data_IF_473304119672
#
_entry.id   IF_473304119672
#
_cell.length_a   1.000
_cell.length_b   1.000
_cell.length_c   1.000
_cell.angle_alpha   90.00
_cell.angle_beta   90.00
_cell.angle_gamma   90.00
#
_symmetry.space_group_name_H-M   'P 1'
#
loop_
_entity.id
_entity.type
_entity.pdbx_description
1 polymer ?
#
# COMPACT_ATOMS: atom_id res chain seq x y z
N UNK A 1 -56.96 49.63 -13.23
CA UNK A 1 -56.46 49.23 -13.83
C UNK A 1 -55.39 49.75 -14.39
N UNK A 2 -53.86 48.82 -13.60
CA UNK A 2 -52.77 49.72 -13.50
C UNK A 2 -51.73 49.21 -14.91
N UNK A 3 -52.08 50.60 -15.95
CA UNK A 3 -51.33 50.80 -17.37
C UNK A 3 -49.10 50.69 -17.03
N UNK A 4 -49.50 49.39 -17.69
CA UNK A 4 -47.85 49.24 -17.84
C UNK A 4 -46.88 50.20 -18.72
N UNK A 5 -46.20 50.52 -18.64
CA UNK A 5 -45.36 51.47 -19.25
C UNK A 5 -44.64 51.38 -19.87
N UNK A 6 -44.88 51.71 -21.37
CA UNK A 6 -43.93 50.74 -22.51
C UNK A 6 -42.17 50.84 -22.48
N UNK A 7 -42.10 51.83 -21.38
CA UNK A 7 -40.60 51.59 -21.02
C UNK A 7 -40.21 50.75 -20.28
N UNK A 8 -40.98 49.89 -19.40
CA UNK A 8 -40.45 48.75 -18.61
C UNK A 8 -40.44 47.73 -19.47
N UNK A 9 -41.19 47.20 -20.50
CA UNK A 9 -40.97 46.58 -21.80
C UNK A 9 -39.97 46.26 -22.14
N UNK A 10 -38.67 47.05 -22.90
CA UNK A 10 -38.34 47.02 -23.71
C UNK A 10 -36.79 47.51 -21.73
N UNK A 11 -36.60 47.45 -21.12
CA UNK A 11 -35.53 46.97 -20.12
C UNK A 11 -35.63 45.43 -19.84
N UNK A 12 -36.92 44.68 -19.64
CA UNK A 12 -37.11 43.17 -19.82
C UNK A 12 -36.22 42.18 -20.47
N UNK A 13 -36.63 42.88 -22.10
CA UNK A 13 -36.12 42.31 -22.58
C UNK A 13 -34.70 42.50 -23.03
N UNK A 14 -34.02 43.20 -22.79
CA UNK A 14 -32.43 43.63 -22.71
C UNK A 14 -31.83 42.89 -21.90
N UNK A 15 -32.59 42.68 -20.90
CA UNK A 15 -32.28 42.37 -19.21
C UNK A 15 -32.26 40.44 -19.85
N UNK A 16 -33.02 40.07 -20.26
CA UNK A 16 -33.54 38.76 -20.09
C UNK A 16 -32.36 38.43 -21.46
N UNK A 17 -31.84 39.19 -22.73
CA UNK A 17 -30.87 39.03 -23.69
C UNK A 17 -29.86 38.87 -22.76
N UNK A 18 -29.10 39.55 -21.79
CA UNK A 18 -28.02 39.83 -21.51
C UNK A 18 -27.82 38.44 -20.54
N UNK A 19 -28.73 37.93 -19.76
CA UNK A 19 -28.82 37.05 -18.79
C UNK A 19 -28.29 35.36 -19.73
N UNK A 20 -29.13 35.26 -20.78
CA UNK A 20 -28.86 34.22 -21.96
C UNK A 20 -27.76 34.07 -22.40
N UNK A 21 -27.00 35.01 -22.72
CA UNK A 21 -25.66 35.21 -23.46
C UNK A 21 -24.88 34.72 -22.15
N UNK A 22 -24.86 35.16 -20.69
CA UNK A 22 -24.14 34.58 -19.70
C UNK A 22 -24.69 33.04 -19.51
N UNK A 23 -25.57 32.85 -19.28
CA UNK A 23 -25.54 31.40 -18.90
C UNK A 23 -25.12 30.22 -20.50
N UNK A 24 -25.29 30.42 -21.44
CA UNK A 24 -24.39 29.66 -22.55
C UNK A 24 -23.25 30.50 -22.63
N UNK A 25 -22.49 31.55 -22.12
CA UNK A 25 -21.03 31.14 -21.58
C UNK A 25 -20.23 30.59 -20.70
N UNK A 26 -21.51 30.57 -19.51
CA UNK A 26 -21.34 29.66 -18.18
C UNK A 26 -21.02 28.32 -18.49
N UNK A 27 -22.08 28.21 -19.82
CA UNK A 27 -22.24 26.45 -19.77
C UNK A 27 -21.23 26.35 -20.78
N UNK A 28 -20.37 26.81 -21.33
CA UNK A 28 -19.21 26.61 -22.48
C UNK A 28 -17.95 26.29 -21.23
N UNK A 29 -17.64 27.35 -20.31
CA UNK A 29 -16.92 27.48 -19.30
C UNK A 29 -16.83 25.83 -18.63
N UNK A 30 -18.16 25.42 -18.45
CA UNK A 30 -18.13 23.81 -17.80
C UNK A 30 -18.03 22.55 -18.48
N UNK A 31 -18.08 23.40 -20.00
CA UNK A 31 -17.64 21.93 -20.61
C UNK A 31 -16.22 22.06 -20.81
N UNK A 32 -15.57 23.23 -21.28
CA UNK A 32 -13.95 23.32 -21.03
C UNK A 32 -13.60 22.77 -20.04
N UNK A 33 -13.91 23.25 -18.80
CA UNK A 33 -13.39 22.52 -17.18
C UNK A 33 -13.06 21.20 -17.23
N UNK A 34 -14.56 20.16 -17.63
CA UNK A 34 -14.85 18.91 -17.65
C UNK A 34 -13.68 18.33 -18.80
N UNK A 35 -13.62 18.74 -20.19
CA UNK A 35 -12.68 18.55 -21.12
C UNK A 35 -11.45 18.46 -20.49
N UNK A 36 -10.67 19.66 -20.18
CA UNK A 36 -9.45 19.60 -19.29
C UNK A 36 -9.18 18.98 -18.40
N UNK A 37 -9.94 18.25 -17.57
CA UNK A 37 -9.92 17.81 -16.06
C UNK A 37 -9.82 16.22 -16.68
N UNK A 38 -10.71 15.53 -17.62
CA UNK A 38 -10.80 14.79 -18.43
C UNK A 38 -9.36 14.63 -19.07
N UNK A 39 -9.12 15.35 -19.90
CA UNK A 39 -7.56 14.67 -20.20
C UNK A 39 -6.38 14.91 -19.49
N UNK A 40 -6.62 15.45 -18.53
CA UNK A 40 -5.18 15.50 -17.37
C UNK A 40 -5.37 14.21 -16.44
N UNK A 41 -6.75 13.14 -16.42
CA UNK A 41 -6.45 12.22 -15.82
C UNK A 41 -6.88 11.26 -16.35
N UNK A 42 -6.50 11.42 -18.35
CA UNK A 42 -6.30 10.97 -18.84
C UNK A 42 -4.71 10.86 -18.83
N UNK A 43 -4.36 11.48 -19.28
CA UNK A 43 -2.58 11.69 -19.33
C UNK A 43 -2.15 11.02 -18.23
N UNK A 44 -2.72 11.10 -16.70
CA UNK A 44 -2.06 10.39 -15.47
C UNK A 44 -1.95 8.80 -15.83
N UNK A 45 -3.76 8.45 -16.55
CA UNK A 45 -3.59 7.10 -16.41
C UNK A 45 -2.80 6.59 -17.42
N UNK A 46 -2.91 7.31 -18.66
CA UNK A 46 -1.48 6.80 -19.17
C UNK A 46 -0.02 6.60 -18.92
N UNK A 47 0.01 7.50 -18.36
CA UNK A 47 1.63 7.83 -17.82
C UNK A 47 1.43 7.13 -16.71
N UNK A 48 0.56 6.44 -15.30
CA UNK A 48 0.92 5.23 -14.85
C UNK A 48 0.38 4.02 -14.98
N UNK A 49 -0.12 4.21 -16.37
CA UNK A 49 -0.17 2.67 -17.00
C UNK A 49 1.10 2.24 -18.15
N UNK A 50 1.80 3.41 -18.41
CA UNK A 50 3.32 3.65 -19.02
C UNK A 50 4.22 3.33 -17.84
N UNK A 51 4.16 4.05 -17.06
CA UNK A 51 5.23 3.98 -15.46
C UNK A 51 4.76 2.33 -14.80
N UNK A 52 3.57 1.51 -14.91
CA UNK A 52 3.39 0.59 -14.64
C UNK A 52 3.84 -0.19 -15.63
N UNK A 53 3.57 -0.02 -17.06
CA UNK A 53 4.56 -1.36 -17.66
C UNK A 53 5.75 -1.55 -17.85
N UNK A 54 6.32 -0.24 -17.36
CA UNK A 54 7.81 0.10 -17.18
C UNK A 54 8.80 -0.42 -16.15
N UNK A 55 7.27 -0.27 -14.54
CA UNK A 55 7.54 -1.16 -13.24
C UNK A 55 6.83 -2.36 -13.07
N UNK A 56 6.22 -3.02 -14.11
CA UNK A 56 5.57 -3.81 -14.03
C UNK A 56 6.48 -5.11 -14.64
N UNK A 57 7.40 -4.71 -15.48
CA UNK A 57 8.78 -5.40 -15.84
C UNK A 57 10.22 -5.25 -15.25
N UNK A 58 9.57 -5.08 -13.85
CA UNK A 58 10.63 -5.87 -13.07
C UNK A 58 11.20 -6.73 -13.48
N UNK A 59 11.78 -7.42 -14.29
CA UNK A 59 11.85 -9.12 -15.15
C UNK A 59 13.18 -9.56 -14.08
N UNK A 60 13.50 -8.99 -13.13
CA UNK A 60 14.34 -9.17 -12.48
C UNK A 60 13.40 -9.02 -11.13
N UNK A 61 13.58 -10.35 -10.08
CA UNK A 61 12.76 -10.76 -9.05
C UNK A 61 13.66 -9.50 -8.02
N UNK A 62 15.10 -9.74 -8.41
CA UNK A 62 16.30 -9.45 -7.34
C UNK A 62 16.12 -7.41 -7.24
N UNK A 63 15.70 -6.88 -8.45
CA UNK A 63 15.72 -5.32 -8.59
C UNK A 63 14.66 -4.82 -7.69
N UNK A 64 13.41 -5.95 -7.74
CA UNK A 64 11.94 -5.34 -7.23
C UNK A 64 12.21 -5.62 -5.63
N UNK A 65 13.19 -6.67 -5.14
CA UNK A 65 13.59 -7.05 -3.85
C UNK A 65 14.49 -5.76 -3.27
N UNK A 66 15.45 -5.56 -4.05
CA UNK A 66 16.49 -3.93 -3.99
C UNK A 66 15.81 -2.70 -3.54
N UNK A 67 14.85 -2.56 -4.71
CA UNK A 67 14.10 -1.37 -4.47
C UNK A 67 13.57 -1.21 -3.11
N UNK A 68 12.67 -2.50 -2.50
CA UNK A 68 12.00 -2.37 -1.40
C UNK A 68 12.83 -1.83 -0.23
N UNK A 69 14.00 -2.99 -0.13
CA UNK A 69 14.83 -2.75 0.98
C UNK A 69 15.21 -1.47 1.23
N UNK A 70 16.01 -1.27 0.02
CA UNK A 70 16.86 0.17 -0.20
C UNK A 70 15.59 1.52 0.67
N UNK A 71 14.68 1.07 1.10
CA UNK A 71 13.76 2.05 1.75
C UNK A 71 13.96 1.70 3.37
N UNK A 72 14.78 0.59 3.71
CA UNK A 72 14.84 0.45 5.03
C UNK A 72 16.26 0.93 5.91
N UNK A 73 16.12 0.87 6.77
CA UNK A 73 17.52 1.13 7.49
C UNK A 73 18.51 0.04 7.58
N UNK A 74 17.94 -1.48 7.22
CA UNK A 74 19.25 -1.74 6.93
C UNK A 74 18.93 -2.90 5.79
N UNK A 75 19.07 -2.38 4.48
CA UNK A 75 18.71 -2.75 3.55
C UNK A 75 19.48 -4.15 2.85
N UNK A 76 20.79 -4.56 3.49
CA UNK A 76 21.47 -5.77 3.20
C UNK A 76 21.06 -7.06 4.13
N UNK A 77 20.39 -6.25 5.11
CA UNK A 77 19.72 -7.90 5.86
C UNK A 77 18.44 -7.85 5.38
N UNK A 78 17.88 -7.26 4.90
CA UNK A 78 16.65 -7.18 4.32
C UNK A 78 16.41 -7.78 3.07
N UNK A 79 17.35 -7.41 1.92
CA UNK A 79 17.43 -8.35 1.36
C UNK A 79 18.00 -10.07 1.54
N UNK A 80 19.01 -9.97 2.23
CA UNK A 80 19.49 -11.35 2.36
C UNK A 80 18.31 -12.23 2.65
N UNK A 81 17.20 -11.98 3.54
CA UNK A 81 16.54 -12.41 4.57
C UNK A 81 14.75 -12.29 3.29
N UNK A 82 14.61 -11.80 2.31
CA UNK A 82 13.86 -11.63 1.67
C UNK A 82 14.24 -12.41 0.81
N UNK A 83 15.42 -12.53 0.00
CA UNK A 83 15.46 -12.94 -1.04
C UNK A 83 15.90 -14.84 -0.92
N UNK A 84 16.70 -15.48 0.11
CA UNK A 84 16.48 -16.17 0.84
C UNK A 84 14.75 -16.53 1.08
N UNK A 85 14.21 -16.22 1.02
CA UNK A 85 12.44 -16.85 1.35
C UNK A 85 12.23 -16.97 -0.15
N UNK A 86 12.21 -15.97 -1.00
CA UNK A 86 12.35 -15.52 -2.47
C UNK A 86 12.80 -16.94 -3.48
N UNK A 87 14.10 -17.48 -3.07
CA UNK A 87 14.53 -18.46 -3.80
C UNK A 87 13.66 -19.72 -3.76
N UNK A 88 13.38 -20.07 -2.73
CA UNK A 88 12.30 -21.22 -2.29
C UNK A 88 11.07 -21.37 -2.50
N UNK A 89 10.67 -19.79 -3.25
CA UNK A 89 9.66 -19.94 -4.40
C UNK A 89 9.45 -20.69 -5.70
N UNK A 90 9.23 -22.08 -5.82
CA UNK A 90 9.53 -22.47 -7.75
C UNK A 90 8.98 -22.05 -8.50
N UNK A 91 8.06 -21.01 -8.45
CA UNK A 91 7.45 -20.43 -9.63
C UNK A 91 7.79 -19.39 -9.68
N UNK A 92 7.19 -19.11 -11.25
CA UNK A 92 7.61 -17.84 -11.62
C UNK A 92 6.38 -17.00 -11.18
N UNK A 93 6.44 -16.02 -10.05
CA UNK A 93 5.36 -15.50 -9.53
C UNK A 93 6.22 -13.84 -9.21
N UNK A 94 5.08 -12.82 -10.31
CA UNK A 94 4.87 -11.71 -10.01
C UNK A 94 5.85 -11.07 -8.73
N UNK A 95 6.98 -10.51 -8.54
CA UNK A 95 7.24 -10.09 -7.54
C UNK A 95 6.29 -8.69 -7.36
N UNK A 96 5.73 -8.78 -6.41
CA UNK A 96 4.59 -7.39 -6.00
C UNK A 96 4.66 -6.56 -4.66
N UNK A 97 4.95 -5.80 -4.55
CA UNK A 97 5.60 -5.17 -3.22
C UNK A 97 4.62 -5.31 -2.19
N UNK A 98 3.30 -5.78 -2.20
CA UNK A 98 2.74 -6.89 -1.18
C UNK A 98 3.13 -8.45 -0.66
N UNK A 99 3.95 -8.88 -1.93
CA UNK A 99 4.08 -10.31 -2.07
C UNK A 99 5.89 -10.19 -1.43
N UNK A 100 6.75 -9.25 -1.40
CA UNK A 100 7.66 -8.63 -0.80
C UNK A 100 7.53 -8.87 0.68
N UNK A 101 6.51 -7.74 0.98
CA UNK A 101 6.49 -7.50 2.43
C UNK A 101 6.05 -8.70 3.43
N UNK A 102 5.26 -9.20 2.50
CA UNK A 102 4.37 -10.92 3.19
C UNK A 102 5.82 -11.44 3.43
N UNK A 103 6.44 -11.53 2.92
CA UNK A 103 7.92 -12.27 2.95
C UNK A 103 8.80 -11.78 4.08
N UNK A 104 9.02 -10.51 3.95
CA UNK A 104 9.29 -9.59 5.15
C UNK A 104 8.99 -9.82 6.33
N UNK A 105 7.56 -10.24 6.52
CA UNK A 105 6.48 -10.46 7.80
C UNK A 105 6.70 -11.91 8.21
N UNK A 106 6.60 -13.29 7.21
CA UNK A 106 7.69 -14.27 7.45
C UNK A 106 8.79 -14.32 7.55
N UNK A 107 9.81 -14.21 7.36
CA UNK A 107 11.22 -13.96 7.55
C UNK A 107 11.30 -13.39 9.12
N UNK A 108 10.64 -12.13 9.64
CA UNK A 108 10.42 -11.75 10.82
C UNK A 108 9.61 -12.64 11.99
N UNK A 109 8.24 -13.67 11.66
CA UNK A 109 8.05 -14.81 12.22
C UNK A 109 8.79 -15.66 12.44
N UNK A 110 9.87 -16.05 11.39
CA UNK A 110 10.51 -17.01 11.78
C UNK A 110 11.58 -17.19 12.93
N UNK A 111 12.30 -15.82 12.83
CA UNK A 111 13.00 -15.54 13.74
C UNK A 111 12.50 -14.95 15.27
N UNK A 112 10.98 -14.12 15.41
CA UNK A 112 10.91 -14.33 16.44
C UNK A 112 10.15 -15.98 17.31
N UNK A 113 10.26 -16.89 16.42
CA UNK A 113 9.80 -17.88 16.90
C UNK A 113 11.41 -19.28 17.43
N UNK A 114 12.53 -18.38 16.52
CA UNK A 114 14.00 -18.76 16.86
C UNK A 114 13.92 -18.50 18.63
N UNK A 115 14.15 -16.93 18.40
CA UNK A 115 14.03 -16.09 20.23
C UNK A 115 12.84 -16.43 20.47
N UNK A 116 11.94 -17.37 20.58
CA UNK A 116 10.92 -17.08 21.91
C UNK A 116 11.17 -19.15 22.38
N UNK A 117 12.11 -19.73 21.59
CA UNK A 117 12.67 -21.18 21.88
C UNK A 117 13.86 -20.54 22.52
N UNK A 118 14.84 -20.30 22.08
CA UNK A 118 16.29 -20.07 22.81
C UNK A 118 16.00 -19.31 24.02
N UNK A 119 14.75 -18.33 24.26
CA UNK A 119 14.31 -17.45 25.91
C UNK A 119 13.89 -18.90 26.74
N UNK A 120 12.93 -19.61 26.30
CA UNK A 120 12.43 -20.68 27.22
C UNK A 120 13.00 -21.58 27.41
N UNK A 121 14.21 -21.71 26.40
CA UNK A 121 15.70 -22.88 26.80
C UNK A 121 16.31 -22.06 28.17
N UNK A 122 16.78 -20.79 27.81
CA UNK A 122 17.63 -19.58 29.13
C UNK A 122 16.62 -19.60 30.18
N UNK A 123 15.30 -19.44 30.27
CA UNK A 123 14.42 -19.24 31.48
C UNK A 123 14.41 -20.90 32.30
N UNK A 124 14.83 -22.27 31.45
CA UNK A 124 14.58 -23.28 32.03
C UNK A 124 16.09 -23.88 33.14
N UNK A 125 16.75 -23.06 32.56
CA UNK A 125 18.48 -23.49 32.96
C UNK A 125 19.03 -21.78 33.89
N UNK A 126 18.10 -21.29 33.98
CA UNK A 126 18.41 -20.16 34.67
C UNK A 126 18.03 -19.96 36.56
N UNK A 127 19.13 -19.72 37.60
CA UNK A 127 18.91 -19.58 39.09
C UNK A 127 18.78 -18.08 39.13
N UNK A 128 19.44 -17.03 38.46
CA UNK A 128 19.30 -16.12 39.29
C UNK A 128 17.94 -15.57 38.52
N UNK A 129 17.28 -15.05 39.95
CA UNK A 129 15.79 -14.73 40.13
C UNK A 129 15.29 -12.91 39.37
N UNK A 130 16.58 -12.13 39.46
CA UNK A 130 16.57 -10.79 38.64
C UNK A 130 16.49 -11.30 37.09
N UNK A 131 17.16 -12.32 36.88
CA UNK A 131 17.13 -12.54 35.41
C UNK A 131 16.18 -13.29 34.78
N UNK A 132 15.68 -14.06 35.71
CA UNK A 132 14.78 -14.71 35.67
C UNK A 132 12.97 -13.96 34.87
N UNK A 133 13.10 -12.88 36.20
CA UNK A 133 12.05 -12.30 35.87
C UNK A 133 12.06 -11.76 34.64
N UNK A 134 13.39 -11.16 34.28
CA UNK A 134 13.10 -10.04 32.84
C UNK A 134 13.39 -11.15 31.62
N UNK A 135 13.62 -12.06 31.52
CA UNK A 135 13.52 -13.24 30.65
C UNK A 135 11.84 -13.42 30.56
N UNK A 136 11.12 -13.67 31.75
CA UNK A 136 9.66 -13.95 31.98
C UNK A 136 9.11 -12.65 31.20
N UNK A 137 9.52 -11.71 31.45
CA UNK A 137 8.97 -10.34 30.70
C UNK A 137 9.22 -10.46 29.30
N UNK A 138 10.29 -10.72 28.99
CA UNK A 138 10.73 -10.48 27.15
C UNK A 138 9.68 -11.90 26.99
N UNK A 139 9.51 -13.07 27.39
CA UNK A 139 8.91 -14.10 26.88
C UNK A 139 7.28 -13.57 26.39
N UNK A 140 6.71 -12.98 27.10
CA UNK A 140 5.52 -12.36 26.97
C UNK A 140 5.43 -10.85 25.56
N UNK A 141 6.50 -9.72 26.05
CA UNK A 141 6.66 -9.49 24.63
C UNK A 141 6.78 -9.74 23.23
N UNK A 142 7.36 -11.11 23.53
CA UNK A 142 8.12 -12.30 21.98
C UNK A 142 6.38 -12.79 21.60
N UNK A 143 6.36 -13.39 22.64
CA UNK A 143 5.05 -13.65 22.30
C UNK A 143 3.64 -12.55 21.76
N UNK A 144 3.83 -11.81 22.26
CA UNK A 144 2.56 -10.71 21.56
C UNK A 144 3.25 -9.85 20.37
N UNK A 145 4.79 -10.36 20.08
CA UNK A 145 4.96 -9.50 18.99
C UNK A 145 4.54 -10.52 17.73
N UNK A 146 4.69 -12.03 18.06
CA UNK A 146 4.17 -13.22 16.81
C UNK A 146 3.05 -13.06 16.84
N UNK A 147 1.74 -12.82 17.53
CA UNK A 147 0.66 -12.66 17.55
C UNK A 147 0.26 -11.14 16.44
N UNK A 148 0.95 -10.43 17.20
CA UNK A 148 0.75 -9.05 15.51
C UNK A 148 0.84 -9.46 14.08
N UNK A 149 2.56 -10.39 14.21
CA UNK A 149 3.10 -10.46 13.41
C UNK A 149 1.91 -11.71 12.55
N UNK A 150 1.69 -12.41 13.27
CA UNK A 150 1.22 -13.50 12.29
C UNK A 150 -0.55 -12.85 11.84
N UNK A 151 -0.80 -11.60 13.16
CA UNK A 151 -2.21 -10.91 12.47
C UNK A 151 -2.11 -9.89 11.49
N UNK A 152 -0.84 -9.69 10.92
CA UNK A 152 -0.50 -8.65 10.11
C UNK A 152 -0.64 -9.93 8.66
N UNK A 153 0.20 -10.91 8.55
CA UNK A 153 0.09 -11.98 7.63
C UNK A 153 -1.56 -11.95 7.26
N UNK A 154 -2.02 -12.03 8.14
CA UNK A 154 -3.39 -12.91 7.71
C UNK A 154 -4.46 -11.74 7.25
N UNK A 155 -3.80 -10.35 7.27
CA UNK A 155 -4.71 -9.17 7.27
C UNK A 155 -4.27 -8.71 5.49
N UNK A 156 -2.69 -8.60 5.22
CA UNK A 156 -2.51 -8.68 4.08
C UNK A 156 -3.24 -9.84 2.65
N UNK A 157 -4.19 -10.57 3.46
CA UNK A 157 -5.01 -11.39 2.27
C UNK A 157 -4.20 -11.84 1.35
N UNK A 158 -2.93 -12.49 1.51
CA UNK A 158 -2.25 -13.45 0.46
C UNK A 158 -2.81 -15.05 1.00
N UNK A 159 -3.43 -15.24 0.20
CA UNK A 159 -3.92 -16.83 0.56
C UNK A 159 -3.04 -17.82 1.41
N UNK A 160 -2.91 -18.45 2.59
CA UNK A 160 -1.99 -19.24 2.69
C UNK A 160 -2.38 -20.55 1.71
N UNK A 161 -2.68 -21.06 0.81
CA UNK A 161 -2.95 -22.19 0.07
C UNK A 161 -2.00 -21.39 -1.53
N UNK A 162 -1.50 -20.73 -1.76
CA UNK A 162 -0.17 -20.68 -2.08
C UNK A 162 0.72 -22.32 -1.42
N UNK A 163 0.83 -23.30 -1.67
CA UNK A 163 1.38 -24.33 -1.18
C UNK A 163 3.11 -23.99 -0.91
N UNK A 164 3.82 -22.65 -1.07
CA UNK A 164 4.72 -22.98 -0.57
C UNK A 164 5.47 -22.11 0.50
N UNK A 165 4.63 -21.89 1.15
CA UNK A 165 4.72 -21.35 3.24
C UNK A 165 4.57 -22.62 3.68
N UNK A 166 4.54 -23.80 3.77
CA UNK A 166 4.45 -25.08 4.38
C UNK A 166 5.57 -25.63 4.45
N UNK A 167 6.21 -25.42 3.44
CA UNK A 167 7.27 -26.15 3.20
C UNK A 167 8.58 -26.04 4.08
N UNK A 168 8.60 -24.69 4.68
CA UNK A 168 9.53 -23.65 4.91
C UNK A 168 9.58 -23.51 6.47
N UNK A 169 8.81 -24.61 7.09
CA UNK A 169 8.36 -25.21 8.64
C UNK A 169 8.96 -26.22 9.10
#
# INVERSE_FOLDING_TARGET
MKSISPKDSHLLEDQASRRKRKITSFIFFIVLFTLIIGSIISVFIALKQEADSESLSASNPEEAIISVCDQTPFPTICFNSTWSLQRNLTTEIKTTPSRIFTLSLHAALHELLDLISANQMAISKLKDSRILSALKGCDGLIRDSIRLTKKSITTMGVDPDDKIFLSAI
#
